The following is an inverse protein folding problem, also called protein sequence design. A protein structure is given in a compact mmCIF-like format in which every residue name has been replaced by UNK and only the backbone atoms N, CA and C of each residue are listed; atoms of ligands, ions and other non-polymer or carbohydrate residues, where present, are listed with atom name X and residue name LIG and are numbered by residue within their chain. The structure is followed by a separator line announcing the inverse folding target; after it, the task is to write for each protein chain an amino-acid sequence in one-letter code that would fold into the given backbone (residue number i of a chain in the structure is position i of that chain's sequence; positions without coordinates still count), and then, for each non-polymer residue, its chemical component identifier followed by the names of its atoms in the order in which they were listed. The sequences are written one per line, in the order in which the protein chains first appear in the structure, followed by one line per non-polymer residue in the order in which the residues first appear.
data_IF_097873377101
#
_entry.id   IF_097873377101
#
_cell.length_a   1.000
_cell.length_b   1.000
_cell.length_c   1.000
_cell.angle_alpha   90.00
_cell.angle_beta   90.00
_cell.angle_gamma   90.00
#
_symmetry.space_group_name_H-M   'P 1'
#
loop_
_entity.id
_entity.type
_entity.pdbx_description
1 polymer ?
#
# COMPACT_ATOMS: atom_id res chain seq x y z
N UNK A 1 5.05 -13.65 -5.09
CA UNK A 1 4.87 -12.64 -4.75
C UNK A 1 4.18 -11.14 -5.48
N UNK A 2 4.97 -10.83 -6.51
CA UNK A 2 4.49 -9.98 -8.12
C UNK A 2 3.60 -10.61 -8.47
N UNK A 3 3.34 -11.57 -8.75
CA UNK A 3 2.11 -12.87 -9.59
C UNK A 3 0.95 -12.67 -8.95
N UNK A 4 1.08 -12.77 -7.79
CA UNK A 4 -0.09 -12.48 -6.56
C UNK A 4 -0.90 -11.42 -6.83
N UNK A 5 0.23 -10.31 -6.74
CA UNK A 5 -0.84 -8.89 -7.30
C UNK A 5 -1.29 -8.83 -8.05
N UNK A 6 -0.59 -9.17 -9.43
CA UNK A 6 -1.01 -8.93 -10.86
C UNK A 6 -2.55 -10.10 -10.91
N UNK A 7 -2.72 -10.89 -10.01
CA UNK A 7 -3.81 -11.89 -9.73
C UNK A 7 -5.19 -10.98 -8.91
N UNK A 8 -4.60 -10.10 -8.20
CA UNK A 8 -5.57 -9.46 -7.68
C UNK A 8 -6.01 -8.83 -7.92
N UNK A 9 -5.15 -7.84 -9.01
CA UNK A 9 -5.13 -6.30 -9.17
C UNK A 9 -6.40 -6.49 -11.33
N UNK A 10 -6.31 -8.56 -11.23
CA UNK A 10 -6.88 -8.33 -12.05
C UNK A 10 -6.12 -8.44 -13.54
N UNK A 11 -4.64 -8.40 -13.49
CA UNK A 11 -4.04 -8.33 -14.85
C UNK A 11 -3.43 -9.43 -15.23
N UNK A 12 -3.22 -10.48 -14.57
CA UNK A 12 -3.40 -11.88 -14.81
C UNK A 12 -4.34 -12.21 -14.42
N UNK A 13 -5.11 -13.95 -15.16
CA UNK A 13 -6.23 -14.94 -14.74
C UNK A 13 -5.26 -15.72 -14.13
N UNK A 14 -6.13 -16.45 -13.21
CA UNK A 14 -5.89 -17.85 -12.62
C UNK A 14 -5.62 -18.96 -13.38
N UNK A 15 -5.26 -19.86 -13.24
CA UNK A 15 -4.65 -21.06 -14.47
C UNK A 15 -5.93 -21.73 -13.70
N UNK A 16 -6.31 -21.75 -12.79
CA UNK A 16 -7.25 -22.75 -12.04
C UNK A 16 -7.78 -21.69 -10.69
N UNK A 17 -9.23 -22.29 -10.20
CA UNK A 17 -9.83 -21.41 -8.93
C UNK A 17 -10.19 -20.50 -9.61
N UNK A 18 -10.82 -19.86 -8.23
CA UNK A 18 -11.55 -18.29 -8.50
C UNK A 18 -10.75 -17.56 -7.57
N UNK A 19 -11.33 -16.39 -8.11
CA UNK A 19 -10.68 -14.96 -6.76
C UNK A 19 -12.00 -14.37 -6.60
N UNK A 20 -12.52 -14.30 -5.39
CA UNK A 20 -12.97 -12.94 -4.99
C UNK A 20 -12.73 -11.55 -3.90
N UNK A 21 -13.39 -10.71 -4.61
CA UNK A 21 -13.21 -9.20 -3.65
C UNK A 21 -14.36 -8.93 -3.66
N UNK A 22 -14.47 -8.28 -2.08
CA UNK A 22 -15.72 -7.45 -1.56
C UNK A 22 -16.77 -8.75 -1.87
N UNK A 23 -16.63 -9.79 -1.85
CA UNK A 23 -17.82 -10.45 -1.84
C UNK A 23 -17.90 -10.90 -3.54
N UNK A 24 -17.18 -10.12 -4.41
CA UNK A 24 -17.88 -10.77 -5.97
C UNK A 24 -16.70 -11.00 -6.76
N UNK A 25 -16.95 -12.02 -7.80
CA UNK A 25 -16.05 -12.81 -9.00
C UNK A 25 -15.31 -11.61 -9.18
N UNK A 26 -13.48 -11.81 -9.24
CA UNK A 26 -12.52 -10.81 -9.83
C UNK A 26 -13.11 -10.29 -11.54
N UNK A 27 -13.77 -11.48 -12.04
CA UNK A 27 -14.15 -11.55 -13.42
C UNK A 27 -15.25 -10.55 -13.60
N UNK A 28 -16.55 -10.36 -12.63
CA UNK A 28 -17.42 -9.39 -12.79
C UNK A 28 -16.61 -8.14 -12.41
N UNK A 29 -15.69 -8.20 -11.35
CA UNK A 29 -15.89 -7.12 -10.85
C UNK A 29 -15.64 -5.84 -11.52
N UNK A 30 -16.31 -4.61 -11.35
CA UNK A 30 -16.32 -3.57 -11.40
C UNK A 30 -15.91 -2.61 -11.01
N UNK A 31 -16.09 -2.64 -9.54
CA UNK A 31 -15.78 -1.05 -8.50
C UNK A 31 -14.32 -0.81 -8.11
N UNK A 32 -13.43 -0.83 -9.12
CA UNK A 32 -12.22 -0.65 -9.01
C UNK A 32 -11.74 0.29 -8.18
N UNK A 33 -12.15 1.52 -8.47
CA UNK A 33 -12.37 2.27 -7.39
C UNK A 33 -12.09 2.58 -5.60
N UNK A 34 -12.63 1.25 -5.35
CA UNK A 34 -12.44 0.26 -4.30
C UNK A 34 -11.11 -0.17 -4.00
N UNK A 35 -10.35 -0.63 -4.57
CA UNK A 35 -9.11 -1.07 -4.73
C UNK A 35 -7.91 0.09 -5.09
N UNK A 36 -7.63 0.17 -3.75
CA UNK A 36 -6.23 1.20 -4.11
C UNK A 36 -4.80 0.13 -4.30
N UNK A 37 -3.92 0.71 -5.06
CA UNK A 37 -2.74 -0.26 -5.27
C UNK A 37 -1.58 1.23 -4.97
N UNK A 38 -0.82 0.63 -4.40
CA UNK A 38 0.86 1.67 -4.38
C UNK A 38 1.85 0.34 -4.35
N UNK A 39 2.63 1.15 -5.98
CA UNK A 39 3.60 0.43 -6.31
C UNK A 39 4.84 0.49 -5.85
N UNK A 40 5.97 -0.62 -5.53
CA UNK A 40 7.31 -0.70 -5.07
C UNK A 40 8.17 1.21 -5.99
N UNK A 41 7.63 1.06 -7.24
CA UNK A 41 8.23 2.03 -7.36
C UNK A 41 7.94 3.51 -7.49
N UNK A 42 6.81 3.65 -6.63
CA UNK A 42 6.46 4.70 -6.31
C UNK A 42 7.36 6.06 -5.65
N UNK A 43 8.60 5.64 -5.01
CA UNK A 43 9.17 6.39 -4.41
C UNK A 43 10.66 6.77 -5.16
N UNK A 44 10.43 6.16 -6.49
CA UNK A 44 11.63 6.45 -7.67
C UNK A 44 11.19 7.86 -8.49
N UNK A 45 10.70 8.66 -7.69
CA UNK A 45 10.51 10.27 -8.64
C UNK A 45 11.75 11.45 -8.86
N UNK A 46 12.31 11.12 -10.04
CA UNK A 46 13.12 12.15 -10.04
C UNK A 46 12.92 13.61 -9.35
N UNK A 47 14.02 14.47 -9.14
CA UNK A 47 14.56 15.38 -8.00
C UNK A 47 13.69 16.65 -9.22
N UNK A 48 13.97 15.96 -11.06
CA UNK A 48 13.46 16.96 -11.76
C UNK A 48 11.95 16.68 -12.11
N UNK A 49 11.22 15.82 -11.53
CA UNK A 49 9.54 15.92 -11.72
C UNK A 49 8.67 16.64 -11.53
N UNK A 50 8.34 17.43 -12.73
CA UNK A 50 7.80 18.73 -12.79
C UNK A 50 6.41 18.92 -12.27
N UNK A 51 5.92 18.09 -10.78
CA UNK A 51 4.94 17.78 -10.63
C UNK A 51 4.39 18.31 -9.30
N UNK A 52 3.58 18.77 -8.56
CA UNK A 52 3.29 19.48 -7.77
C UNK A 52 2.32 17.89 -6.84
N UNK A 53 2.39 18.01 -5.43
CA UNK A 53 2.25 17.03 -4.64
C UNK A 53 0.15 16.53 -5.06
N UNK A 54 -0.17 17.89 -5.01
CA UNK A 54 -2.12 17.93 -5.25
C UNK A 54 -2.20 17.79 -6.38
N UNK A 55 -1.22 17.73 -7.67
CA UNK A 55 -1.53 17.22 -8.88
C UNK A 55 -1.34 15.54 -9.21
N UNK A 56 0.02 15.28 -8.32
CA UNK A 56 -0.13 13.60 -8.03
C UNK A 56 -1.49 12.83 -7.12
N UNK A 57 -2.00 13.77 -6.57
CA UNK A 57 -3.19 13.37 -5.56
C UNK A 57 -4.26 12.97 -6.42
N UNK A 58 -4.92 14.14 -7.19
CA UNK A 58 -5.32 14.79 -8.12
C UNK A 58 -5.74 13.27 -8.95
N UNK A 59 -4.65 13.37 -10.04
CA UNK A 59 -4.48 12.29 -10.77
C UNK A 59 -5.36 11.09 -10.65
N UNK A 60 -5.78 10.89 -9.45
CA UNK A 60 -6.47 9.29 -9.34
C UNK A 60 -7.96 9.70 -9.44
N UNK A 61 -8.06 11.00 -9.45
CA UNK A 61 -9.30 11.47 -9.69
C UNK A 61 -9.95 11.25 -10.72
N UNK A 62 -8.87 11.24 -11.98
CA UNK A 62 -9.36 11.07 -13.31
C UNK A 62 -11.00 10.58 -14.19
N UNK A 63 -10.86 8.92 -13.43
CA UNK A 63 -11.97 7.92 -13.69
C UNK A 63 -12.88 8.79 -13.25
N UNK A 64 -13.50 9.48 -11.94
CA UNK A 64 -14.47 10.32 -11.36
C UNK A 64 -14.95 11.42 -11.95
N UNK A 65 -13.69 12.65 -12.14
CA UNK A 65 -13.94 13.68 -13.27
C UNK A 65 -14.73 13.56 -14.42
N UNK A 66 -14.12 12.60 -14.82
CA UNK A 66 -14.91 12.11 -16.22
C UNK A 66 -13.67 13.02 -17.23
N UNK A 67 -13.51 12.14 -18.45
CA UNK A 67 -12.79 12.53 -20.30
C UNK A 67 -12.99 13.89 -20.53
N UNK A 68 -12.90 14.81 -20.61
CA UNK A 68 -12.77 16.47 -20.71
C UNK A 68 -13.26 16.87 -19.91
N UNK A 69 -13.16 16.97 -18.27
CA UNK A 69 -14.00 17.57 -17.71
C UNK A 69 -12.97 18.32 -16.36
N UNK A 70 -12.90 19.29 -16.55
CA UNK A 70 -11.57 19.52 -15.39
C UNK A 70 -12.39 19.62 -13.63
N UNK A 71 -11.21 19.35 -13.29
CA UNK A 71 -11.14 18.99 -11.29
C UNK A 71 -12.01 20.78 -10.95
N UNK A 72 -12.75 20.55 -9.80
CA UNK A 72 -13.59 21.51 -9.69
C UNK A 72 -13.42 21.81 -7.97
N UNK A 73 -13.91 22.25 -7.38
CA UNK A 73 -13.68 22.99 -6.05
C UNK A 73 -14.13 21.66 -5.15
N UNK A 74 -14.85 20.79 -4.98
CA UNK A 74 -15.42 19.72 -4.85
C UNK A 74 -14.35 18.34 -4.85
N UNK A 75 -13.32 18.18 -5.98
CA UNK A 75 -12.09 17.71 -6.08
C UNK A 75 -10.95 17.92 -5.45
N UNK A 76 -10.79 18.90 -5.60
CA UNK A 76 -9.73 19.62 -4.88
C UNK A 76 -9.74 19.77 -3.28
N UNK A 77 -11.10 19.67 -2.79
CA UNK A 77 -11.08 19.51 -1.32
C UNK A 77 -11.32 18.00 -1.05
N UNK A 78 -11.03 17.19 -2.00
CA UNK A 78 -10.98 15.81 -1.44
C UNK A 78 -9.75 15.62 -1.25
N UNK A 79 -8.97 16.30 -2.14
CA UNK A 79 -7.01 15.97 -2.44
C UNK A 79 -6.90 16.47 -1.48
N UNK A 80 -7.19 17.47 -0.62
CA UNK A 80 -6.41 18.20 0.33
C UNK A 80 -7.07 17.17 1.66
N UNK A 81 -7.91 16.89 1.87
CA UNK A 81 -8.66 15.87 3.01
C UNK A 81 -7.91 14.81 2.53
N UNK A 82 -7.82 14.01 1.62
CA UNK A 82 -6.45 13.04 1.16
C UNK A 82 -4.80 13.19 1.76
N UNK A 83 -4.73 14.71 1.61
CA UNK A 83 -3.39 15.04 2.17
C UNK A 83 -3.50 15.54 3.48
N UNK A 84 -4.57 15.94 3.70
CA UNK A 84 -4.45 16.09 5.42
C UNK A 84 -4.11 14.58 6.63
N UNK A 85 -5.18 13.23 6.00
CA UNK A 85 -5.00 12.33 6.80
C UNK A 85 -3.72 11.75 6.43
N UNK A 86 -3.12 12.09 5.44
CA UNK A 86 -1.26 11.64 5.76
C UNK A 86 -0.45 12.43 6.26
N UNK A 87 -1.14 13.45 6.67
CA UNK A 87 -0.06 14.79 7.37
C UNK A 87 0.54 15.75 6.51
N UNK A 88 0.12 15.73 5.20
CA UNK A 88 0.77 16.36 3.99
C UNK A 88 -0.29 17.73 3.73
N UNK A 89 -0.81 18.27 4.30
CA UNK A 89 -1.96 19.26 3.70
C UNK A 89 -0.89 20.20 3.32
N UNK A 90 -0.21 20.72 4.08
CA UNK A 90 0.20 22.44 3.88
C UNK A 90 1.36 21.93 2.79
N UNK A 91 1.58 20.49 2.14
CA UNK A 91 3.08 20.31 0.97
C UNK A 91 2.30 20.39 -0.50
N UNK A 92 0.93 20.45 -0.45
CA UNK A 92 -0.20 20.56 -1.84
C UNK A 92 0.94 21.18 -2.84
N UNK A 93 0.85 22.40 -3.24
CA UNK A 93 2.41 23.17 -3.58
C UNK A 93 3.52 23.09 -4.18
N UNK A 94 3.87 21.73 -3.12
CA UNK A 94 5.91 21.43 -3.36
C UNK A 94 5.55 20.53 -4.43
N UNK A 95 6.52 20.90 -5.02
CA UNK A 95 7.34 19.77 -6.27
C UNK A 95 7.46 18.38 -5.20
N UNK A 96 6.95 17.20 -5.86
CA UNK A 96 6.86 16.19 -5.51
C UNK A 96 8.56 15.51 -5.02
N UNK A 97 9.07 15.88 -6.44
CA UNK A 97 10.78 15.78 -6.10
C UNK A 97 11.55 16.54 -5.02
N UNK A 98 11.34 17.27 -4.49
CA UNK A 98 11.44 18.07 -3.33
C UNK A 98 11.22 17.88 -1.79
N UNK A 99 10.24 16.19 -1.57
CA UNK A 99 10.15 15.59 -0.42
C UNK A 99 11.36 14.57 -0.06
N UNK A 100 11.13 14.31 0.89
CA UNK A 100 11.61 12.96 1.43
C UNK A 100 11.19 11.79 1.17
N UNK A 101 12.02 10.79 0.79
CA UNK A 101 11.23 9.19 0.41
C UNK A 101 10.02 9.00 1.29
N UNK A 102 10.21 9.12 2.25
CA UNK A 102 8.68 8.70 3.27
C UNK A 102 7.66 9.79 3.24
N UNK A 103 8.04 11.02 3.12
CA UNK A 103 7.55 12.14 2.69
C UNK A 103 6.28 11.70 1.08
N UNK A 104 7.06 11.19 0.20
CA UNK A 104 6.85 11.32 -1.39
C UNK A 104 5.87 9.81 -0.79
N UNK A 105 6.55 8.85 -0.29
CA UNK A 105 5.47 7.58 0.07
C UNK A 105 4.35 7.64 0.39
N UNK A 106 4.16 8.96 1.61
CA UNK A 106 2.63 9.54 1.73
C UNK A 106 1.61 9.97 0.81
N UNK A 107 2.22 10.67 -0.18
CA UNK A 107 1.68 11.32 -1.09
C UNK A 107 0.82 10.00 -2.03
N UNK A 108 2.03 8.91 -2.25
CA UNK A 108 1.32 8.04 -3.10
C UNK A 108 -0.16 6.95 -2.77
N UNK A 109 0.22 7.14 -1.10
CA UNK A 109 -0.69 6.82 -0.48
C UNK A 109 -1.80 7.33 -0.66
N UNK A 110 -2.00 8.71 0.01
CA UNK A 110 -2.98 9.66 -0.28
C UNK A 110 -3.39 9.80 -1.72
N UNK A 111 -2.90 9.83 -2.52
CA UNK A 111 -3.17 9.33 -4.17
C UNK A 111 -4.37 8.14 -4.25
N UNK A 112 -4.06 7.64 -3.32
CA UNK A 112 -5.16 5.89 -3.13
C UNK A 112 -6.04 6.48 -2.75
N UNK A 113 -6.00 7.04 -1.64
CA UNK A 113 -7.26 7.34 -0.38
C UNK A 113 -8.40 8.19 -1.00
N UNK A 114 -7.52 9.36 -2.04
CA UNK A 114 -8.77 10.10 -2.41
C UNK A 114 -10.01 9.48 -2.81
N UNK A 115 -9.98 8.38 -3.45
CA UNK A 115 -10.48 7.23 -3.80
C UNK A 115 -11.83 6.88 -2.87
N UNK A 116 -11.32 6.66 -1.49
CA UNK A 116 -11.85 6.27 -0.61
C UNK A 116 -12.10 4.81 -0.65
N UNK A 117 -10.90 4.32 -1.04
CA UNK A 117 -10.61 3.14 -1.34
C UNK A 117 -11.24 1.86 0.18
N UNK A 118 -11.99 0.50 0.01
CA UNK A 118 -12.11 -0.35 1.01
C UNK A 118 -10.60 -1.84 1.15
N UNK A 119 -10.26 -1.28 -0.21
CA UNK A 119 -8.78 -1.97 -0.14
C UNK A 119 -7.22 -1.40 -0.24
N UNK A 120 -6.69 -1.45 0.47
CA UNK A 120 -5.66 -1.13 -0.39
C UNK A 120 -4.36 -1.77 -0.30
N UNK A 121 -4.04 -2.32 -1.59
CA UNK A 121 -2.59 -3.41 -1.35
C UNK A 121 -1.24 -2.24 -1.65
N UNK A 122 -0.43 -2.65 -0.70
CA UNK A 122 1.01 -1.87 -1.17
C UNK A 122 2.00 -2.95 -1.00
N UNK A 123 2.88 -2.60 -2.63
CA UNK A 123 4.19 -3.65 -2.46
C UNK A 123 5.59 -3.18 -2.32
N UNK A 124 5.93 -3.61 -1.30
CA UNK A 124 7.17 -2.67 -0.65
C UNK A 124 7.22 -1.62 -0.18
N UNK A 125 6.24 -0.99 0.49
CA UNK A 125 6.11 0.13 0.86
C UNK A 125 7.03 0.94 1.54
N UNK A 126 7.98 0.51 2.06
CA UNK A 126 8.73 1.21 2.81
C UNK A 126 10.74 1.19 2.32
N UNK A 127 10.93 0.35 0.54
CA UNK A 127 11.71 0.24 0.68
C UNK A 127 12.29 1.46 0.30
N UNK A 128 13.60 1.68 0.71
CA UNK A 128 14.42 3.04 0.11
C UNK A 128 14.19 4.54 1.05
N UNK A 129 13.44 4.05 1.94
CA UNK A 129 13.03 4.88 3.12
C UNK A 129 14.17 4.41 4.59
N UNK A 130 14.15 6.01 5.44
CA UNK A 130 14.70 5.59 6.63
C UNK A 130 13.64 5.34 7.73
N UNK A 131 14.54 4.45 8.65
CA UNK A 131 13.87 4.13 9.84
C UNK A 131 12.35 4.64 10.59
N UNK A 132 13.04 6.18 10.55
CA UNK A 132 11.76 6.83 11.05
C UNK A 132 10.76 6.63 10.25
N UNK A 133 11.02 7.28 9.27
CA UNK A 133 9.82 7.36 8.11
C UNK A 133 9.27 6.10 7.39
N UNK A 134 9.99 5.17 7.65
CA UNK A 134 8.95 3.47 7.73
C UNK A 134 8.22 3.44 8.74
N UNK A 135 8.58 3.76 10.14
CA UNK A 135 7.76 3.50 11.17
C UNK A 135 6.57 4.39 11.11
N UNK A 136 6.82 5.71 10.53
CA UNK A 136 5.67 6.86 10.59
C UNK A 136 4.87 6.21 9.33
N UNK A 137 5.11 5.09 8.18
CA UNK A 137 3.97 4.82 7.12
C UNK A 137 3.36 3.67 7.68
N UNK A 138 4.16 2.58 8.70
CA UNK A 138 3.54 1.70 9.17
C UNK A 138 2.96 2.19 10.40
N UNK A 139 2.73 3.45 11.26
CA UNK A 139 1.81 4.19 12.30
C UNK A 139 0.25 4.34 11.14
N UNK A 140 0.99 5.19 10.31
CA UNK A 140 -0.34 5.26 9.05
C UNK A 140 -1.12 4.67 8.63
N UNK A 141 -0.67 3.49 8.56
CA UNK A 141 -1.18 2.16 7.43
C UNK A 141 -1.78 1.40 8.63
N UNK A 142 -1.86 1.37 10.17
CA UNK A 142 -2.32 0.90 11.16
C UNK A 142 -3.59 1.88 11.51
N UNK A 143 -3.54 2.86 11.39
CA UNK A 143 -4.33 4.25 11.72
C UNK A 143 -5.32 3.96 10.49
N UNK A 144 -5.27 3.78 9.12
CA UNK A 144 -5.91 3.52 8.15
C UNK A 144 -6.90 2.31 8.19
N UNK A 145 -6.43 1.56 9.13
CA UNK A 145 -7.37 0.18 8.90
C UNK A 145 -7.80 0.35 10.21
N UNK A 146 -7.67 1.10 11.47
CA UNK A 146 -8.31 0.80 12.64
C UNK A 146 -9.54 2.29 12.72
N UNK A 147 -9.29 3.38 12.00
CA UNK A 147 -10.11 4.57 11.74
C UNK A 147 -11.09 4.57 10.83
N UNK A 148 -10.53 4.45 10.02
CA UNK A 148 -11.22 4.13 8.45
C UNK A 148 -11.44 2.77 7.50
N UNK A 149 -11.49 2.21 8.25
CA UNK A 149 -12.10 0.76 8.20
C UNK A 149 -11.26 0.10 7.13
N UNK A 150 -10.10 0.54 6.27
CA UNK A 150 -9.52 -0.09 4.87
C UNK A 150 -8.67 -1.25 5.58
N UNK A 151 -9.26 -2.44 4.58
CA UNK A 151 -8.00 -3.50 4.75
C UNK A 151 -7.22 -3.06 4.03
N UNK A 152 -6.01 -3.24 4.88
CA UNK A 152 -4.55 -3.03 4.18
C UNK A 152 -3.77 -4.66 3.78
N UNK A 153 -3.58 -4.82 2.43
CA UNK A 153 -3.05 -5.74 2.29
C UNK A 153 -1.46 -5.39 1.68
N UNK A 154 -0.42 -5.61 2.50
CA UNK A 154 1.24 -5.25 2.52
C UNK A 154 2.12 -6.77 1.94
N UNK A 155 2.95 -6.48 0.82
CA UNK A 155 3.95 -7.45 0.40
C UNK A 155 5.16 -6.63 1.16
N UNK A 156 5.89 -7.36 1.84
CA UNK A 156 6.71 -6.75 2.02
C UNK A 156 8.24 -8.65 2.69
N UNK A 157 9.45 -8.19 2.92
CA UNK A 157 10.34 -8.92 3.44
C UNK A 157 10.30 -8.27 4.96
N UNK A 158 10.68 -7.25 4.99
CA UNK A 158 10.41 -7.38 6.76
C UNK A 158 9.66 -7.69 7.56
N UNK A 159 10.15 -8.79 7.82
CA UNK A 159 9.63 -8.99 9.11
C UNK A 159 9.53 -8.94 10.46
N UNK A 160 10.49 -7.42 10.61
CA UNK A 160 9.87 -6.94 11.83
C UNK A 160 8.84 -5.96 11.95
N UNK A 161 8.74 -5.21 11.00
CA UNK A 161 7.17 -4.63 11.30
C UNK A 161 6.36 -5.37 10.69
N UNK A 162 6.10 -6.50 10.17
CA UNK A 162 5.16 -7.50 9.66
C UNK A 162 4.63 -8.07 11.08
N UNK A 163 5.24 -8.41 12.45
CA UNK A 163 4.98 -8.85 13.38
C UNK A 163 4.68 -8.36 14.54
N UNK A 164 5.05 -6.76 14.04
CA UNK A 164 4.41 -5.29 15.13
C UNK A 164 3.08 -5.04 14.40
N UNK A 165 2.97 -4.78 13.42
CA UNK A 165 1.30 -4.42 12.56
C UNK A 165 0.73 -4.80 12.43
N UNK A 166 0.58 -6.69 11.87
CA UNK A 166 0.19 -7.28 10.89
C UNK A 166 -1.03 -7.93 11.90
N UNK A 167 -2.27 -8.03 11.83
CA UNK A 167 -3.23 -8.92 12.24
C UNK A 167 -3.81 -10.25 11.78
N UNK A 168 -3.19 -10.76 10.34
CA UNK A 168 -2.43 -11.81 9.50
C UNK A 168 -1.44 -11.89 8.93
N UNK A 169 -0.60 -13.23 8.80
CA UNK A 169 0.65 -13.19 8.16
C UNK A 169 0.34 -14.07 7.21
N UNK A 170 0.29 -13.94 6.18
CA UNK A 170 0.63 -15.04 5.31
C UNK A 170 2.11 -15.12 3.92
N UNK A 171 2.28 -16.49 4.48
CA UNK A 171 4.22 -16.81 3.49
C UNK A 171 3.65 -17.43 2.80
N UNK A 172 4.19 -17.16 1.15
CA UNK A 172 4.28 -17.72 -0.08
C UNK A 172 5.84 -18.09 -0.38
N UNK A 173 6.10 -19.43 -0.32
CA UNK A 173 7.24 -20.43 -0.23
C UNK A 173 6.67 -21.53 -1.44
N UNK A 174 7.72 -21.79 -2.47
CA UNK A 174 7.60 -22.83 -2.99
C UNK A 174 6.35 -23.31 -3.85
N UNK A 175 5.50 -22.25 -4.17
CA UNK A 175 4.66 -22.27 -4.58
C UNK A 175 3.07 -22.25 -3.71
N UNK A 176 3.38 -22.58 -2.25
CA UNK A 176 2.30 -22.73 -0.96
C UNK A 176 1.85 -21.24 -0.51
N UNK A 177 1.25 -21.50 0.03
CA UNK A 177 0.87 -20.06 0.90
C UNK A 177 0.21 -20.90 2.36
N UNK A 178 1.13 -20.42 3.31
CA UNK A 178 1.25 -20.94 5.05
C UNK A 178 0.33 -19.92 5.58
N UNK A 179 -0.89 -19.64 6.58
CA UNK A 179 -1.51 -18.49 7.12
C UNK A 179 -0.52 -18.92 8.88
N UNK A 180 -0.41 -17.68 9.26
CA UNK A 180 0.76 -17.87 10.42
C UNK A 180 -0.30 -16.50 11.14
N UNK A 181 -0.31 -16.96 12.71
CA UNK A 181 -0.98 -16.14 13.47
C UNK A 181 -0.07 -15.38 13.90
N UNK A 182 -0.39 -13.83 13.74
CA UNK A 182 0.53 -13.20 14.60
C UNK A 182 0.72 -13.30 16.11
N UNK A 183 0.02 -13.29 16.83
CA UNK A 183 -0.16 -13.75 18.16
C UNK A 183 1.08 -14.50 18.59
N UNK A 184 1.26 -16.05 17.81
CA UNK A 184 2.08 -17.17 18.27
C UNK A 184 3.50 -16.75 17.72
N UNK A 185 4.48 -16.45 18.23
CA UNK A 185 5.98 -15.78 18.12
C UNK A 185 6.46 -16.27 17.67
N UNK A 186 6.73 -15.70 16.20
CA UNK A 186 7.30 -16.77 14.82
C UNK A 186 8.55 -17.20 15.91
N UNK A 187 8.91 -18.88 15.42
CA UNK A 187 9.96 -19.62 16.24
C UNK A 187 10.90 -19.36 15.49
N UNK A 188 12.23 -19.79 15.62
CA UNK A 188 13.06 -19.86 14.85
C UNK A 188 13.29 -20.96 13.64
N UNK A 189 12.21 -21.90 13.93
CA UNK A 189 11.99 -22.90 13.05
C UNK A 189 11.18 -22.50 11.84
N UNK A 190 10.02 -21.15 12.69
CA UNK A 190 9.20 -20.70 11.24
C UNK A 190 9.88 -20.17 10.53
N UNK A 191 10.84 -19.40 10.71
CA UNK A 191 11.22 -18.52 9.96
C UNK A 191 12.42 -18.62 9.06
N UNK A 192 13.22 -20.20 9.58
CA UNK A 192 13.88 -20.79 8.87
C UNK A 192 13.15 -21.50 7.91
N UNK A 193 12.22 -21.89 8.01
CA UNK A 193 11.08 -23.04 7.00
C UNK A 193 10.35 -21.30 5.94
N UNK A 194 10.80 -20.32 6.56
CA UNK A 194 10.02 -19.34 5.54
C UNK A 194 11.19 -19.05 4.51
N UNK A 195 12.52 -19.17 4.74
CA UNK A 195 13.93 -18.49 4.13
C UNK A 195 14.67 -20.03 3.18
N UNK A 196 14.26 -20.85 3.95
CA UNK A 196 14.82 -22.36 3.50
C UNK A 196 15.86 -22.35 3.86
N UNK A 197 16.34 -21.46 5.07
CA UNK A 197 17.91 -21.47 5.62
C UNK A 197 17.53 -21.10 7.17
N UNK A 198 18.56 -21.82 7.93
CA UNK A 198 18.27 -21.64 9.55
C UNK A 198 18.93 -20.29 9.66
N UNK A 199 17.74 -19.09 10.21
CA UNK A 199 17.95 -17.78 10.55
C UNK A 199 17.99 -17.77 11.89
N UNK A 200 19.39 -17.41 12.75
CA UNK A 200 19.03 -16.74 14.32
C UNK A 200 18.42 -15.75 14.43
N UNK A 201 17.45 -15.80 15.01
CA UNK A 201 16.50 -14.65 15.55
C UNK A 201 17.61 -13.73 16.56
N UNK A 202 18.07 -12.58 16.80
CA UNK A 202 18.63 -12.53 17.68
C UNK A 202 17.32 -11.72 18.51
N UNK A 203 17.26 -11.44 19.51
CA UNK A 203 16.20 -10.84 20.33
C UNK A 203 16.75 -10.09 20.99
N UNK A 204 16.84 -8.76 20.19
CA UNK A 204 17.70 -7.72 21.31
C UNK A 204 16.75 -7.56 22.40
N UNK A 205 17.18 -7.67 23.64
CA UNK A 205 16.51 -7.35 25.43
C UNK A 205 16.22 -5.92 25.23
#
# INVERSE_FOLDING_TARGET
KSTLIKLLLNINSPLSGEINILGENIKSFNRWSKIGYVSQKANSFNKSFPATVEEIVEANLFSSIGMFKFPNKYHKRQVYEALDVVGLKDYGKRLIGNLSGGQQQRVFIARTLVNKPSIMVLDEPTVGIDAKSEEAVYCLLARLNKELGITIVMITHDIGAVTVHANKIFCISGGSLLSHDPSLKLSSKDVSNLYGYGVNLHVHD
#
